data_IF_595660971021
#
_entry.id   IF_595660971021
#
_cell.length_a   1.000
_cell.length_b   1.000
_cell.length_c   1.000
_cell.angle_alpha   90.00
_cell.angle_beta   90.00
_cell.angle_gamma   90.00
#
_symmetry.space_group_name_H-M   'P 1'
#
loop_
_entity.id
_entity.type
_entity.pdbx_description
1 polymer ?
#
# COMPACT_ATOMS: atom_id res chain seq x y z
N UNK A 1 -0.87 -12.19 16.63
CA UNK A 1 -1.28 -10.68 15.74
C UNK A 1 -2.04 -10.49 15.83
N UNK A 2 -1.84 -8.57 15.79
CA UNK A 2 -2.96 -7.66 16.03
C UNK A 2 -4.15 -7.44 15.00
N UNK A 3 -5.31 -7.97 14.82
CA UNK A 3 -6.54 -7.68 13.72
C UNK A 3 -6.01 -7.01 13.18
N UNK A 4 -6.47 -5.54 13.62
CA UNK A 4 -6.06 -4.37 13.08
C UNK A 4 -4.99 -4.81 11.97
N UNK A 5 -3.56 -5.36 12.29
CA UNK A 5 -2.36 -5.16 11.51
C UNK A 5 -2.74 -5.99 10.28
N UNK A 6 -3.56 -7.32 10.59
CA UNK A 6 -3.77 -8.43 9.40
C UNK A 6 -5.04 -7.61 8.46
N UNK A 7 -6.10 -6.59 9.44
CA UNK A 7 -6.70 -5.45 8.15
C UNK A 7 -6.01 -4.97 7.25
N UNK A 8 -5.42 -4.20 7.89
CA UNK A 8 -3.93 -3.39 6.86
C UNK A 8 -3.15 -4.01 5.89
N UNK A 9 -3.04 -5.18 6.60
CA UNK A 9 -2.16 -5.94 5.34
C UNK A 9 -2.61 -6.20 3.98
N UNK A 10 -3.79 -7.25 4.28
CA UNK A 10 -4.87 -7.38 3.29
C UNK A 10 -4.91 -6.39 2.50
N UNK A 11 -5.80 -4.86 3.00
CA UNK A 11 -5.74 -4.01 2.83
C UNK A 11 -4.94 -3.42 1.82
N UNK A 12 -3.76 -3.17 2.00
CA UNK A 12 -2.74 -2.98 0.73
C UNK A 12 -1.93 -3.71 -0.02
N UNK A 13 -2.17 -5.12 0.78
CA UNK A 13 -2.03 -6.41 -0.43
C UNK A 13 -3.30 -6.24 -1.72
N UNK A 14 -4.55 -5.70 -1.70
CA UNK A 14 -5.14 -5.69 -2.75
C UNK A 14 -5.00 -4.37 -3.48
N UNK A 15 -4.55 -2.99 -2.71
CA UNK A 15 -4.21 -2.22 -3.18
C UNK A 15 -3.34 -2.25 -4.43
N UNK A 16 -2.29 -2.51 -3.72
CA UNK A 16 -1.51 -2.61 -4.56
C UNK A 16 -1.33 -3.87 -5.73
N UNK A 17 -1.89 -4.53 -6.04
CA UNK A 17 -2.49 -5.36 -7.63
C UNK A 17 -2.53 -4.44 -8.51
N UNK A 18 -3.32 -3.04 -8.38
CA UNK A 18 -3.33 -2.38 -9.48
C UNK A 18 -2.28 -1.25 -9.76
N UNK A 19 -1.29 -1.36 -8.92
CA UNK A 19 -0.45 -0.29 -8.59
C UNK A 19 0.85 -0.69 -9.96
N UNK A 20 1.26 0.60 -11.10
CA UNK A 20 1.54 0.48 -12.23
C UNK A 20 3.02 -0.22 -12.37
N UNK A 21 3.72 -0.48 -10.82
CA UNK A 21 4.79 -1.06 -11.34
C UNK A 21 4.39 -2.67 -11.16
N UNK A 22 3.22 -3.09 -10.47
CA UNK A 22 2.70 -4.19 -10.48
C UNK A 22 2.60 -4.82 -11.94
N UNK A 23 2.22 -4.41 -12.71
CA UNK A 23 1.58 -4.29 -14.39
C UNK A 23 2.75 -4.71 -14.74
N UNK A 24 4.42 -4.13 -14.36
CA UNK A 24 5.63 -4.68 -15.03
C UNK A 24 6.25 -5.85 -14.60
N UNK A 25 5.99 -6.05 -13.20
CA UNK A 25 7.37 -6.77 -12.27
C UNK A 25 5.90 -7.45 -11.77
N UNK A 26 4.94 -7.62 -11.98
CA UNK A 26 3.90 -8.39 -11.29
C UNK A 26 3.62 -8.14 -9.68
N UNK A 27 2.68 -8.86 -9.19
CA UNK A 27 1.95 -8.59 -7.82
C UNK A 27 3.18 -8.80 -7.40
N UNK A 28 4.08 -10.18 -7.38
CA UNK A 28 4.44 -11.02 -6.77
C UNK A 28 5.84 -9.58 -5.86
N UNK A 29 6.82 -8.98 -6.74
CA UNK A 29 7.23 -7.75 -6.40
C UNK A 29 6.19 -6.71 -5.33
N UNK A 30 5.36 -6.45 -5.22
CA UNK A 30 4.68 -5.79 -4.20
C UNK A 30 4.28 -6.58 -2.69
N UNK A 31 4.14 -7.74 -2.81
CA UNK A 31 3.85 -8.27 -2.28
C UNK A 31 5.18 -8.71 -1.03
N UNK A 32 6.00 -9.20 -2.06
CA UNK A 32 7.40 -9.05 -1.07
C UNK A 32 7.40 -8.17 -0.34
N UNK A 33 7.93 -6.72 -0.85
CA UNK A 33 8.08 -5.49 -0.04
C UNK A 33 7.38 -5.31 0.97
N UNK A 34 5.96 -5.68 0.44
CA UNK A 34 4.98 -5.03 1.45
C UNK A 34 5.39 -6.37 3.23
N UNK A 35 5.85 -7.67 2.08
CA UNK A 35 5.85 -8.58 3.85
C UNK A 35 7.02 -8.54 4.22
N UNK A 36 8.35 -7.88 3.46
CA UNK A 36 9.07 -7.30 4.08
C UNK A 36 8.92 -6.15 5.05
N UNK A 37 8.65 -5.01 4.68
CA UNK A 37 8.04 -3.97 5.15
C UNK A 37 7.19 -3.96 6.91
N UNK A 38 6.52 -5.46 6.82
CA UNK A 38 5.58 -5.90 7.96
C UNK A 38 6.62 -6.61 9.38
N UNK A 39 7.54 -7.65 8.50
CA UNK A 39 8.44 -8.36 9.31
C UNK A 39 9.68 -7.58 9.25
N UNK A 40 10.00 -6.54 9.21
CA UNK A 40 10.87 -5.83 9.84
C UNK A 40 10.58 -4.70 11.04
N UNK A 41 9.11 -5.07 10.95
CA UNK A 41 8.54 -4.28 12.36
C UNK A 41 7.63 -5.47 13.30
N UNK A 42 8.28 -6.58 13.08
CA UNK A 42 7.35 -7.68 13.73
C UNK A 42 8.22 -7.84 15.62
N UNK A 43 9.17 -7.43 15.66
CA UNK A 43 9.63 -7.00 17.01
C UNK A 43 8.65 -6.29 17.72
N UNK A 44 8.00 -5.64 17.62
CA UNK A 44 7.27 -4.11 18.13
C UNK A 44 6.16 -5.08 19.00
N UNK A 45 6.54 -4.63 20.62
CA UNK A 45 5.44 -5.43 21.13
C UNK A 45 4.76 -4.67 22.33
N UNK A 46 5.19 -2.86 22.25
CA UNK A 46 4.30 -2.00 23.08
C UNK A 46 2.90 -1.83 21.95
N UNK A 47 2.36 -1.30 22.95
CA UNK A 47 1.23 -1.37 22.32
C UNK A 47 0.87 0.46 21.52
N UNK A 48 1.68 1.21 22.11
CA UNK A 48 1.94 2.23 22.23
C UNK A 48 2.61 2.10 20.27
N UNK A 49 3.50 1.51 20.25
CA UNK A 49 4.37 1.20 19.23
C UNK A 49 3.97 0.99 18.16
N UNK A 50 2.51 -0.26 17.80
CA UNK A 50 1.71 -0.82 16.92
C UNK A 50 0.62 0.06 16.48
N UNK A 51 0.41 0.92 17.56
CA UNK A 51 -0.47 1.81 17.21
C UNK A 51 0.07 3.01 16.26
N UNK A 52 1.28 3.27 16.46
CA UNK A 52 1.99 4.38 15.30
C UNK A 52 2.34 3.62 14.54
N UNK A 53 2.74 2.80 14.05
CA UNK A 53 3.27 1.86 12.97
C UNK A 53 1.59 1.62 12.03
N UNK A 54 0.60 1.26 12.98
CA UNK A 54 -0.89 1.04 11.92
C UNK A 54 -0.94 2.36 11.03
N UNK A 55 -0.65 3.70 11.99
CA UNK A 55 -1.23 4.95 11.91
C UNK A 55 -0.25 5.58 10.13
N UNK A 56 0.91 5.22 10.71
CA UNK A 56 1.70 4.68 9.15
C UNK A 56 1.25 4.14 7.96
N UNK A 57 0.73 3.06 8.65
CA UNK A 57 0.48 2.01 7.26
C UNK A 57 -0.99 3.13 6.70
N UNK A 58 -1.73 3.89 7.18
CA UNK A 58 -2.73 4.53 7.22
C UNK A 58 -2.76 5.73 5.61
N UNK A 59 -0.91 6.41 6.24
CA UNK A 59 -1.13 7.33 5.54
C UNK A 59 -0.71 6.71 4.23
N UNK A 60 0.31 5.60 4.33
CA UNK A 60 0.34 4.78 3.12
C UNK A 60 -0.57 4.92 2.05
N UNK A 61 -1.71 4.00 2.61
CA UNK A 61 -3.13 4.27 1.68
C UNK A 61 -3.62 5.10 1.24
N UNK A 62 -3.54 6.26 2.02
CA UNK A 62 -3.60 7.58 1.39
C UNK A 62 -3.14 7.83 0.00
N UNK A 63 -1.54 7.71 0.15
CA UNK A 63 -0.78 7.80 -0.84
C UNK A 63 -1.11 7.62 -2.23
N UNK A 64 -1.31 6.15 -2.16
CA UNK A 64 -1.65 5.19 -3.24
C UNK A 64 -3.28 5.55 -3.60
N UNK A 65 -3.56 5.80 -3.10
CA UNK A 65 -4.84 6.55 -3.17
C UNK A 65 -4.94 7.68 -4.14
N UNK A 66 -4.12 8.45 -3.79
CA UNK A 66 -3.47 9.79 -4.27
C UNK A 66 -3.05 9.59 -6.00
N UNK A 67 -2.35 8.70 -6.14
CA UNK A 67 -1.48 8.03 -6.97
C UNK A 67 -2.24 7.44 -8.08
N UNK A 68 -3.42 6.65 -7.61
CA UNK A 68 -4.64 6.31 -8.09
C UNK A 68 -5.24 7.34 -9.08
N UNK A 69 -5.48 8.30 -8.38
CA UNK A 69 -6.58 9.45 -9.02
C UNK A 69 -5.35 10.30 -9.84
N UNK A 70 -4.32 10.76 -9.51
CA UNK A 70 -3.32 11.47 -10.22
C UNK A 70 -3.10 10.63 -12.00
N UNK A 71 -3.15 8.95 -11.83
CA UNK A 71 -2.76 7.89 -12.85
C UNK A 71 -4.23 8.38 -13.85
N UNK A 72 -5.32 8.19 -13.23
CA UNK A 72 -6.18 8.16 -13.92
C UNK A 72 -6.47 9.50 -14.42
N UNK A 73 -6.02 10.70 -13.61
CA UNK A 73 -6.49 12.08 -14.46
C UNK A 73 -5.80 12.42 -15.61
N UNK A 74 -4.09 11.74 -15.37
CA UNK A 74 -3.68 11.71 -16.36
C UNK A 74 -3.52 10.78 -17.81
N UNK A 75 -4.71 9.57 -17.84
CA UNK A 75 -5.26 9.37 -18.45
C UNK A 75 -6.14 9.54 -19.22
N UNK A 76 -7.28 10.66 -18.54
CA UNK A 76 -8.32 11.29 -19.35
C UNK A 76 -7.68 12.69 -19.63
N UNK A 77 -6.76 13.42 -19.30
CA UNK A 77 -6.20 14.57 -19.64
C UNK A 77 -5.51 13.83 -21.04
N UNK A 78 -4.79 13.27 -21.24
CA UNK A 78 -4.61 12.58 -22.36
C UNK A 78 -5.27 12.24 -23.67
N UNK A 79 -6.78 11.56 -23.49
CA UNK A 79 -7.68 11.35 -24.44
C UNK A 79 -8.11 12.44 -25.03
N UNK A 80 -8.12 13.29 -24.30
CA UNK A 80 -9.23 14.58 -24.76
C UNK A 80 -8.32 15.71 -25.20
N UNK A 81 -7.22 15.74 -25.25
CA UNK A 81 -6.07 16.51 -25.50
C UNK A 81 -5.00 16.18 -26.57
N UNK A 82 -4.94 15.19 -26.58
CA UNK A 82 -4.20 14.36 -27.88
C UNK A 82 -5.26 14.53 -29.07
#
# INVERSE_FOLDING_TARGET
>A
MDPRVRQLYKSLLWMGRDYPYSRRQGIKYFRTKLHRAFMSQSHLQHELDIIRALHRGEYVIKELEALYFLSRYRAVKRSYYD
#
